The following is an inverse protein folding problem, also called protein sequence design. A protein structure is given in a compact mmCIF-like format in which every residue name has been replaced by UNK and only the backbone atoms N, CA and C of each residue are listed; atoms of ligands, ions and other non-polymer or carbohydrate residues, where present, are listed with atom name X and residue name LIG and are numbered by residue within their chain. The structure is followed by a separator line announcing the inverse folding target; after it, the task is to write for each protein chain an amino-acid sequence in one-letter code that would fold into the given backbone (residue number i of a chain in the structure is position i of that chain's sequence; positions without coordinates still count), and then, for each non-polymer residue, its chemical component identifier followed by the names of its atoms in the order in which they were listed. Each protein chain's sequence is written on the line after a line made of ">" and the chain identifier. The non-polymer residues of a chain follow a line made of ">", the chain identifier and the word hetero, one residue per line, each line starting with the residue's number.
data_IF_710346939591
#
_entry.id   IF_710346939591
#
_cell.length_a   1.000
_cell.length_b   1.000
_cell.length_c   1.000
_cell.angle_alpha   90.00
_cell.angle_beta   90.00
_cell.angle_gamma   90.00
#
_symmetry.space_group_name_H-M   'P 1'
#
loop_
_entity.id
_entity.type
_entity.pdbx_description
1 polymer ?
#
# COMPACT_ATOMS: atom_id res chain seq x y z
N UNK A 1 -6.48 -24.15 3.00
CA UNK A 1 -7.38 -24.51 4.35
C UNK A 1 -6.96 -23.24 5.07
N UNK A 2 -7.59 -22.73 5.58
CA UNK A 2 -8.13 -21.43 6.73
C UNK A 2 -8.13 -21.97 8.28
N UNK A 3 -6.98 -21.59 8.44
CA UNK A 3 -7.77 -21.63 10.60
C UNK A 3 -9.15 -20.60 11.18
N UNK A 4 -9.42 -20.63 12.16
CA UNK A 4 -10.09 -19.95 13.15
C UNK A 4 -9.45 -18.51 12.74
N UNK A 5 -9.98 -17.52 13.07
CA UNK A 5 -9.69 -15.85 13.27
C UNK A 5 -9.38 -15.69 14.43
N UNK A 6 -7.88 -15.20 14.85
CA UNK A 6 -7.37 -15.39 16.19
C UNK A 6 -6.71 -14.01 16.23
N UNK A 7 -7.25 -13.48 17.99
CA UNK A 7 -7.28 -12.12 18.02
C UNK A 7 -5.40 -11.58 18.61
N UNK A 8 -4.55 -11.29 17.77
CA UNK A 8 -3.05 -10.93 17.94
C UNK A 8 -2.84 -9.68 18.72
N UNK A 9 -3.28 -8.60 19.04
CA UNK A 9 -2.95 -7.29 19.63
C UNK A 9 -3.63 -7.34 21.01
N UNK A 10 -3.21 -7.05 21.41
CA UNK A 10 -2.93 -6.92 23.08
C UNK A 10 -3.69 -5.25 23.57
N UNK A 11 -3.97 -4.63 22.54
CA UNK A 11 -3.82 -3.53 23.19
C UNK A 11 -5.23 -2.85 23.84
N UNK A 12 -5.57 -1.89 24.99
CA UNK A 12 -6.57 -1.44 25.81
C UNK A 12 -6.55 0.52 24.81
N UNK A 13 -7.70 0.76 24.70
CA UNK A 13 -8.09 2.08 24.42
C UNK A 13 -7.41 2.75 23.48
N UNK A 14 -6.91 1.60 22.35
CA UNK A 14 -6.03 1.58 21.33
C UNK A 14 -6.50 1.06 19.99
N UNK A 15 -6.34 2.55 19.26
CA UNK A 15 -6.84 1.83 17.68
C UNK A 15 -5.72 1.16 16.58
N UNK A 16 -5.77 -0.31 16.65
CA UNK A 16 -4.55 -1.03 16.16
C UNK A 16 -4.67 -1.22 14.19
N UNK A 17 -3.99 -0.79 13.25
CA UNK A 17 -3.93 -0.63 12.51
C UNK A 17 -2.99 -1.15 11.23
N UNK A 18 -3.04 -1.21 10.34
CA UNK A 18 -2.06 -1.38 9.44
C UNK A 18 -0.91 -2.16 9.53
N UNK A 19 -1.41 -3.57 9.78
CA UNK A 19 -0.17 -5.05 10.23
C UNK A 19 0.55 -4.74 8.85
N UNK A 20 1.78 -4.87 9.52
CA UNK A 20 2.80 -5.77 8.27
C UNK A 20 3.59 -6.95 8.87
N UNK A 21 3.72 -7.75 7.97
CA UNK A 21 4.30 -8.99 8.34
C UNK A 21 5.78 -8.46 8.03
N UNK A 22 6.71 -9.11 8.66
CA UNK A 22 8.45 -9.24 8.30
C UNK A 22 8.50 -10.14 8.65
N UNK A 23 9.62 -11.36 7.67
CA UNK A 23 10.27 -12.51 8.71
C UNK A 23 11.63 -11.98 8.96
N UNK A 24 12.28 -11.75 9.86
CA UNK A 24 13.59 -11.61 10.03
C UNK A 24 14.66 -12.88 9.61
N UNK A 25 15.95 -12.71 9.77
CA UNK A 25 17.02 -13.59 9.32
C UNK A 25 17.13 -14.50 10.56
N UNK A 26 16.67 -14.58 11.51
CA UNK A 26 16.83 -15.59 12.82
C UNK A 26 15.52 -16.80 12.36
N UNK A 27 14.20 -16.65 11.86
CA UNK A 27 13.16 -17.15 11.10
C UNK A 27 12.45 -16.14 11.87
N UNK A 28 11.88 -15.55 12.68
CA UNK A 28 11.03 -14.68 13.16
C UNK A 28 10.24 -14.26 12.40
N UNK A 29 8.32 -14.27 13.26
CA UNK A 29 7.81 -13.54 11.96
C UNK A 29 7.32 -12.39 13.03
N UNK A 30 7.86 -11.08 12.48
CA UNK A 30 7.31 -9.72 13.12
C UNK A 30 5.73 -9.15 12.80
N UNK A 31 5.01 -8.92 13.30
CA UNK A 31 3.70 -8.32 12.98
C UNK A 31 3.89 -6.90 13.61
N UNK A 32 4.27 -5.97 12.48
CA UNK A 32 4.89 -4.46 12.76
C UNK A 32 3.32 -3.86 12.94
N UNK A 33 2.48 -3.12 13.32
CA UNK A 33 1.67 -2.61 13.48
C UNK A 33 1.25 -0.79 13.77
N UNK A 34 0.74 0.44 13.12
CA UNK A 34 0.29 1.48 14.24
C UNK A 34 -0.27 1.16 14.87
N UNK A 35 -0.15 1.60 15.95
CA UNK A 35 -1.15 2.18 17.14
C UNK A 35 -1.37 3.23 17.66
N UNK A 36 -2.72 4.13 17.25
CA UNK A 36 -2.90 5.30 18.53
C UNK A 36 -3.96 4.98 19.17
N UNK A 37 -4.05 6.12 20.39
CA UNK A 37 -5.06 6.23 20.98
C UNK A 37 -6.12 6.12 20.50
N UNK A 38 -7.92 5.62 21.32
CA UNK A 38 -8.88 5.28 20.79
C UNK A 38 -9.31 7.14 20.61
N UNK A 39 -10.73 6.77 19.69
CA UNK A 39 -10.99 8.75 19.32
C UNK A 39 -11.00 8.81 20.70
N UNK A 40 -11.05 10.59 20.86
CA UNK A 40 -11.68 11.17 21.69
C UNK A 40 -12.40 12.20 21.62
N UNK A 41 -13.54 12.51 22.21
CA UNK A 41 -14.41 13.76 22.20
C UNK A 41 -13.84 15.03 21.65
N UNK A 42 -14.41 15.57 20.72
CA UNK A 42 -13.82 17.37 20.11
C UNK A 42 -12.52 17.36 19.43
N UNK A 43 -12.04 15.95 18.79
CA UNK A 43 -10.65 15.83 18.31
C UNK A 43 -11.28 15.12 16.76
N UNK A 44 -10.91 15.63 15.77
CA UNK A 44 -11.22 15.01 14.58
C UNK A 44 -10.81 13.76 14.50
N UNK A 45 -9.40 13.73 14.55
CA UNK A 45 -8.72 12.26 14.63
C UNK A 45 -8.16 12.28 15.78
N UNK A 46 -7.23 11.04 16.08
CA UNK A 46 -5.83 10.91 16.96
C UNK A 46 -4.71 10.16 16.14
N UNK A 47 -4.76 10.28 14.68
CA UNK A 47 -3.68 10.07 14.11
C UNK A 47 -2.66 10.29 14.51
N UNK A 48 -2.17 11.83 14.74
CA UNK A 48 -0.53 12.13 15.68
C UNK A 48 -0.40 11.68 17.22
N UNK A 49 -1.30 10.55 17.57
CA UNK A 49 -0.89 9.92 18.60
C UNK A 49 -0.48 8.51 18.54
N UNK A 50 -0.06 8.40 17.02
CA UNK A 50 0.20 6.96 16.62
C UNK A 50 2.04 6.83 17.18
N UNK A 51 2.11 5.69 17.33
CA UNK A 51 3.64 4.84 17.41
C UNK A 51 3.42 3.11 16.93
N UNK A 52 4.41 2.98 16.60
CA UNK A 52 4.79 1.34 15.85
C UNK A 52 5.28 0.44 17.06
N UNK A 53 4.04 0.01 17.34
CA UNK A 53 4.47 -1.59 17.53
C UNK A 53 4.97 -2.91 16.86
N UNK A 54 5.35 -3.65 17.88
CA UNK A 54 6.05 -5.23 17.40
C UNK A 54 5.42 -6.19 18.20
N UNK A 55 4.83 -7.53 17.59
CA UNK A 55 4.87 -8.50 18.15
C UNK A 55 5.23 -9.46 17.44
N UNK A 56 6.49 -10.36 17.99
CA UNK A 56 7.11 -11.54 17.58
C UNK A 56 6.50 -12.93 17.32
N UNK A 57 6.56 -13.83 16.26
CA UNK A 57 6.06 -14.92 16.84
C UNK A 57 7.72 -16.08 16.20
N UNK A 58 8.09 -16.79 16.90
CA UNK A 58 8.84 -18.07 16.77
C UNK A 58 8.45 -19.45 16.51
N UNK A 59 7.19 -19.43 15.85
CA UNK A 59 6.14 -20.89 15.72
C UNK A 59 5.80 -20.80 14.71
N UNK A 60 5.50 -20.17 13.90
CA UNK A 60 5.20 -19.61 12.31
C UNK A 60 3.40 -18.41 12.54
N UNK A 61 3.20 -18.09 13.58
CA UNK A 61 2.37 -17.17 13.51
C UNK A 61 0.99 -17.99 14.22
N UNK A 62 1.33 -19.08 15.27
CA UNK A 62 0.93 -19.94 15.99
C UNK A 62 0.61 -19.36 17.47
N UNK A 63 1.86 -18.99 17.94
CA UNK A 63 1.82 -17.64 18.82
C UNK A 63 2.48 -16.04 18.77
N UNK A 64 2.06 -15.34 19.72
CA UNK A 64 2.33 -14.29 19.48
C UNK A 64 2.64 -13.63 21.25
N UNK A 65 4.56 -13.48 20.90
CA UNK A 65 4.57 -12.57 22.17
C UNK A 65 4.07 -11.02 22.84
N UNK A 66 4.98 -10.63 24.04
CA UNK A 66 4.11 -9.21 24.60
C UNK A 66 4.19 -8.56 23.26
N UNK A 67 3.42 -7.08 23.11
CA UNK A 67 3.61 -5.92 22.38
C UNK A 67 4.77 -5.27 23.29
N UNK A 68 5.78 -4.64 21.66
CA UNK A 68 6.84 -4.04 22.19
C UNK A 68 6.72 -2.66 21.51
N UNK A 69 7.30 -1.83 21.87
CA UNK A 69 7.17 -0.33 21.35
C UNK A 69 8.55 -0.69 20.55
N UNK A 70 8.15 -0.38 18.90
CA UNK A 70 9.29 -0.12 18.27
C UNK A 70 9.78 1.11 17.71
N UNK A 71 8.68 1.79 17.64
CA UNK A 71 9.11 3.10 17.19
C UNK A 71 8.31 4.43 18.32
N UNK A 72 9.05 4.69 18.99
CA UNK A 72 7.91 5.36 20.07
C UNK A 72 7.53 7.30 20.00
N UNK A 73 7.88 7.58 18.49
CA UNK A 73 7.85 8.52 18.19
C UNK A 73 6.23 9.18 17.51
N UNK A 74 5.58 9.75 18.47
CA UNK A 74 4.38 10.22 17.98
C UNK A 74 3.94 10.75 16.71
N UNK A 75 2.83 10.36 16.24
CA UNK A 75 2.52 10.39 14.98
C UNK A 75 2.88 9.73 13.68
N UNK A 76 4.14 8.67 14.17
CA UNK A 76 4.59 7.83 13.05
C UNK A 76 3.57 6.69 12.77
N UNK A 77 3.20 6.17 11.63
CA UNK A 77 2.28 5.50 10.89
C UNK A 77 3.30 4.48 10.14
N UNK A 78 3.16 3.69 9.66
CA UNK A 78 3.49 2.09 9.21
C UNK A 78 2.19 1.31 8.48
N UNK A 79 2.95 0.23 7.14
CA UNK A 79 1.75 -0.52 6.73
C UNK A 79 2.47 -1.16 6.00
N UNK A 80 3.43 -1.32 5.37
CA UNK A 80 4.21 -2.28 4.00
C UNK A 80 5.88 -2.67 5.05
N UNK A 81 5.69 -4.10 5.27
CA UNK A 81 6.78 -5.12 6.06
C UNK A 81 8.34 -4.31 5.33
N UNK A 82 9.02 -3.99 6.76
CA UNK A 82 10.31 -4.05 6.46
C UNK A 82 11.36 -4.50 5.48
N UNK A 83 11.94 -4.24 4.38
CA UNK A 83 12.64 -4.38 3.43
C UNK A 83 14.07 -4.58 4.00
N UNK A 84 14.70 -6.09 3.47
CA UNK A 84 15.63 -5.84 3.42
C UNK A 84 16.71 -6.15 2.39
N UNK A 85 17.39 -4.62 2.23
CA UNK A 85 17.96 -4.45 1.13
C UNK A 85 19.38 -5.40 0.16
N UNK A 86 19.63 -5.20 -0.91
CA UNK A 86 20.85 -6.43 -1.42
C UNK A 86 22.01 -6.30 -0.76
N UNK A 87 21.97 -4.80 0.11
CA UNK A 87 23.92 -5.02 1.16
C UNK A 87 23.71 -5.01 2.02
N UNK A 88 22.29 -5.74 2.34
CA UNK A 88 21.87 -6.56 3.68
C UNK A 88 21.29 -5.10 5.11
N UNK A 89 20.91 -3.98 4.19
CA UNK A 89 20.57 -2.34 5.13
C UNK A 89 19.02 -3.18 5.32
N UNK A 90 18.54 -2.97 6.10
CA UNK A 90 16.87 -2.42 6.82
C UNK A 90 16.27 -1.39 6.42
N UNK A 91 15.04 -1.41 5.79
CA UNK A 91 14.56 0.03 5.57
C UNK A 91 12.64 -0.52 5.75
N UNK A 92 12.68 0.51 5.99
CA UNK A 92 10.75 0.68 6.62
C UNK A 92 10.34 1.98 6.19
N UNK A 93 9.46 1.78 5.63
CA UNK A 93 8.80 3.03 4.89
C UNK A 93 7.49 3.68 6.50
N UNK A 94 7.72 4.96 6.39
CA UNK A 94 6.71 5.88 7.68
C UNK A 94 6.04 6.92 6.81
N UNK A 95 5.35 7.24 7.64
CA UNK A 95 4.83 8.61 7.53
C UNK A 95 4.26 9.05 8.48
N UNK A 96 4.83 10.81 8.72
CA UNK A 96 4.22 11.38 10.08
C UNK A 96 2.63 12.65 9.89
N UNK A 97 2.13 11.77 10.70
CA UNK A 97 0.53 12.39 11.10
C UNK A 97 0.87 13.68 12.08
N UNK A 98 0.29 14.72 12.04
CA UNK A 98 0.90 15.64 13.02
C UNK A 98 -0.61 16.30 13.36
N UNK A 99 -0.74 16.81 14.76
CA UNK A 99 -1.87 17.52 15.36
C UNK A 99 -1.88 18.99 14.86
N UNK A 100 -1.77 19.05 13.66
CA UNK A 100 -1.87 20.24 12.79
C UNK A 100 -3.35 20.70 12.27
N UNK A 101 -3.82 22.27 12.46
CA UNK A 101 -4.77 23.07 11.82
C UNK A 101 -5.01 22.96 10.24
N UNK A 102 -4.39 22.24 9.77
CA UNK A 102 -4.44 21.80 8.28
C UNK A 102 -4.56 20.77 8.16
N UNK A 103 -4.56 19.46 9.55
CA UNK A 103 -4.83 18.21 8.95
C UNK A 103 -4.07 17.57 8.78
N UNK A 104 -4.08 16.15 8.07
CA UNK A 104 -3.43 15.27 7.58
C UNK A 104 -2.56 15.58 6.01
N UNK A 105 -2.87 17.12 5.68
CA UNK A 105 -2.42 17.97 4.44
C UNK A 105 -0.89 17.62 4.44
N UNK A 106 -0.38 18.18 5.43
CA UNK A 106 1.33 18.07 5.35
C UNK A 106 2.15 16.62 6.00
N UNK A 107 1.60 15.59 5.88
CA UNK A 107 1.71 14.17 6.21
C UNK A 107 3.18 14.16 4.90
N UNK A 108 4.32 14.33 5.80
CA UNK A 108 5.64 13.52 5.10
C UNK A 108 5.47 12.33 5.23
N UNK A 109 6.42 11.71 3.95
CA UNK A 109 6.83 9.94 3.77
C UNK A 109 8.32 10.13 4.61
N UNK A 110 8.26 8.89 5.26
CA UNK A 110 9.58 9.13 5.84
C UNK A 110 10.59 7.57 5.94
N UNK A 111 11.54 7.43 6.11
CA UNK A 111 11.98 6.43 5.50
C UNK A 111 12.95 6.08 7.22
N UNK A 112 12.54 4.53 7.99
CA UNK A 112 13.72 4.48 9.07
C UNK A 112 14.49 3.28 8.26
N UNK A 113 16.16 3.86 8.57
CA UNK A 113 16.97 2.71 7.87
C UNK A 113 17.86 2.39 9.14
N UNK A 114 17.79 0.69 8.93
CA UNK A 114 18.89 0.55 9.89
C UNK A 114 20.46 -0.55 9.32
N UNK A 115 21.64 -0.23 9.68
CA UNK A 115 22.40 -0.92 8.83
C UNK A 115 23.21 -1.82 10.14
N UNK A 116 22.18 -2.33 11.21
CA UNK A 116 22.60 -3.29 12.30
C UNK A 116 22.03 -4.00 12.74
N UNK A 117 20.61 -5.12 11.43
CA UNK A 117 19.97 -5.97 11.99
C UNK A 117 18.89 -5.28 12.65
N UNK A 118 18.35 -3.68 12.28
CA UNK A 118 17.39 -3.50 13.01
C UNK A 118 17.21 -3.24 14.50
N UNK A 119 18.81 -2.83 14.61
CA UNK A 119 19.22 -2.88 16.30
C UNK A 119 18.92 -1.09 16.40
N UNK A 120 19.29 -0.34 16.04
CA UNK A 120 19.29 1.07 16.00
C UNK A 120 18.75 1.45 14.33
N UNK A 121 17.47 2.68 14.25
CA UNK A 121 17.28 3.57 13.46
C UNK A 121 17.41 4.26 13.07
N UNK A 122 17.74 5.32 12.19
CA UNK A 122 17.70 6.70 11.52
C UNK A 122 16.91 6.63 10.75
N UNK A 123 16.15 8.00 10.96
CA UNK A 123 15.17 8.48 10.01
C UNK A 123 15.93 9.56 8.48
N UNK A 124 15.44 9.04 7.56
CA UNK A 124 15.57 9.94 6.29
C UNK A 124 14.57 10.27 5.32
N UNK A 125 14.02 11.33 5.45
CA UNK A 125 13.00 12.37 5.09
C UNK A 125 12.57 12.22 3.60
N UNK A 126 11.70 12.32 2.47
CA UNK A 126 11.63 12.61 1.33
C UNK A 126 11.32 13.82 0.65
N UNK A 127 12.26 14.92 0.09
CA UNK A 127 11.95 15.98 0.10
C UNK A 127 10.61 16.40 -0.59
N UNK A 128 9.81 17.33 -0.10
CA UNK A 128 8.41 17.79 -0.82
C UNK A 128 7.88 16.96 -0.57
N UNK A 129 7.42 16.05 0.22
CA UNK A 129 6.62 14.93 0.12
C UNK A 129 4.90 14.61 0.69
N UNK A 130 5.37 16.34 1.43
CA UNK A 130 3.41 16.39 1.76
C UNK A 130 2.42 15.94 1.21
N UNK A 131 1.40 15.62 2.08
CA UNK A 131 0.22 14.54 1.55
C UNK A 131 0.69 13.14 0.84
N UNK A 132 1.35 12.88 0.88
CA UNK A 132 2.29 11.36 -0.02
C UNK A 132 3.01 10.66 0.82
N UNK A 133 2.19 9.35 1.29
CA UNK A 133 1.97 8.65 1.91
C UNK A 133 1.81 7.41 2.02
N UNK A 134 1.63 6.02 2.93
CA UNK A 134 1.96 4.98 2.57
C UNK A 134 2.93 4.06 1.48
N UNK A 135 4.54 5.15 1.69
CA UNK A 135 4.82 4.31 0.53
C UNK A 135 5.57 2.72 0.46
N UNK A 136 4.86 2.41 -0.91
CA UNK A 136 5.63 1.13 -0.81
C UNK A 136 6.85 1.22 -1.79
N UNK A 137 7.98 0.42 -0.75
CA UNK A 137 9.59 0.60 -1.49
C UNK A 137 9.45 -1.11 -1.81
N UNK A 138 9.93 -0.76 -2.86
CA UNK A 138 11.04 -2.04 -3.27
C UNK A 138 12.28 -1.95 -4.21
N UNK A 139 13.01 -2.86 -4.01
CA UNK A 139 14.35 -2.83 -4.25
C UNK A 139 14.36 -2.97 -6.12
N UNK A 140 14.86 -2.35 -7.28
CA UNK A 140 14.33 -2.84 -8.53
C UNK A 140 15.53 -2.87 -9.11
N UNK A 141 16.93 -2.71 -8.36
CA UNK A 141 18.41 -2.99 -8.80
C UNK A 141 19.21 -2.65 -8.01
N UNK A 142 20.27 -3.59 -6.88
CA UNK A 142 21.13 -3.09 -6.01
C UNK A 142 21.42 -1.69 -5.85
N UNK A 143 21.03 -1.00 -5.05
CA UNK A 143 20.76 0.15 -4.76
C UNK A 143 20.24 1.42 -5.16
N UNK A 144 19.16 0.28 -6.43
CA UNK A 144 17.93 1.66 -7.12
C UNK A 144 16.98 1.19 -6.02
N UNK A 145 16.30 2.30 -5.58
CA UNK A 145 14.99 1.87 -4.78
C UNK A 145 13.46 2.92 -5.47
N UNK A 146 12.55 2.29 -5.86
CA UNK A 146 11.57 3.05 -6.20
C UNK A 146 10.52 2.97 -4.91
N UNK A 147 9.48 3.70 -4.70
CA UNK A 147 8.70 4.25 -3.92
C UNK A 147 7.56 4.28 -4.37
N UNK A 148 6.13 3.74 -4.11
CA UNK A 148 4.95 4.06 -4.58
C UNK A 148 4.58 4.78 -3.70
N UNK A 149 3.38 6.24 -3.83
CA UNK A 149 2.89 6.19 -3.02
C UNK A 149 1.55 7.37 -3.23
N UNK A 150 0.09 6.71 -2.22
CA UNK A 150 -1.37 7.54 -2.42
C UNK A 150 -0.78 9.04 -2.07
N UNK A 151 -1.80 9.23 -3.12
CA UNK A 151 -1.76 11.11 -2.85
C UNK A 151 -3.05 11.25 -1.44
N UNK A 152 -3.10 12.41 -0.74
CA UNK A 152 -3.93 12.47 0.56
C UNK A 152 -5.02 13.63 -0.40
N UNK A 153 -4.62 14.03 -2.11
CA UNK A 153 -5.63 14.84 -2.51
C UNK A 153 -6.17 13.92 -3.88
N UNK A 154 -6.10 12.29 -3.64
CA UNK A 154 -7.19 11.70 -4.42
C UNK A 154 -6.48 11.97 -5.67
N UNK A 155 -5.69 12.36 -6.31
CA UNK A 155 -5.61 12.51 -7.83
C UNK A 155 -5.29 10.94 -8.36
N UNK A 156 -3.52 10.55 -7.90
CA UNK A 156 -2.85 9.81 -8.65
C UNK A 156 -2.02 9.06 -7.31
N UNK A 157 -1.12 8.16 -8.16
CA UNK A 157 0.07 7.14 -7.47
C UNK A 157 1.02 8.21 -7.83
N UNK A 158 1.73 8.66 -6.81
CA UNK A 158 3.07 8.94 -6.49
C UNK A 158 4.29 8.22 -7.02
N UNK A 159 5.40 8.30 -7.50
CA UNK A 159 6.92 7.89 -7.43
C UNK A 159 7.61 8.48 -7.11
N UNK A 160 8.92 8.40 -6.49
CA UNK A 160 10.23 8.59 -5.89
C UNK A 160 11.29 7.73 -6.23
N UNK A 161 12.28 8.23 -6.34
CA UNK A 161 13.29 6.97 -6.28
C UNK A 161 14.37 7.04 -5.20
N UNK A 162 15.09 6.22 -5.51
CA UNK A 162 16.32 6.65 -4.54
C UNK A 162 17.85 5.61 -5.04
N UNK A 163 18.89 6.28 -5.54
CA UNK A 163 20.31 5.59 -6.07
C UNK A 163 21.49 5.25 -4.74
N UNK A 164 21.05 5.43 -3.53
CA UNK A 164 22.07 5.36 -2.80
C UNK A 164 21.52 4.43 -1.71
N UNK A 165 20.78 3.53 -2.00
CA UNK A 165 20.02 2.49 -0.83
C UNK A 165 19.46 3.44 0.19
N UNK A 166 18.74 4.29 0.08
CA UNK A 166 17.74 5.13 0.80
C UNK A 166 18.14 5.85 1.61
N UNK A 167 19.60 6.43 1.32
CA UNK A 167 20.04 7.57 2.20
C UNK A 167 19.78 8.92 1.51
N UNK A 168 19.17 8.82 -0.10
CA UNK A 168 18.55 9.87 -0.17
C UNK A 168 16.91 9.70 -1.15
N UNK A 169 16.70 10.61 -1.69
CA UNK A 169 15.27 10.09 -2.59
C UNK A 169 14.71 11.61 -3.25
N UNK A 170 14.65 11.11 -4.27
CA UNK A 170 14.04 12.42 -5.45
C UNK A 170 12.47 13.19 -4.24
N UNK A 171 12.03 14.58 -5.59
CA UNK A 171 10.82 14.74 -4.70
C UNK A 171 10.00 14.11 -5.82
N UNK A 172 8.83 13.70 -4.76
CA UNK A 172 7.55 12.66 -5.53
C UNK A 172 7.19 13.28 -7.11
N UNK A 173 7.26 13.09 -7.74
CA UNK A 173 6.39 12.92 -9.07
C UNK A 173 5.45 11.86 -9.51
N UNK A 174 4.53 12.33 -10.44
CA UNK A 174 2.95 11.95 -10.04
C UNK A 174 3.32 10.75 -11.54
N UNK A 175 2.92 9.61 -11.16
CA UNK A 175 2.43 8.40 -12.24
C UNK A 175 1.24 8.40 -13.03
N UNK A 176 0.83 7.68 -13.89
CA UNK A 176 0.18 7.91 -15.21
C UNK A 176 -1.42 6.93 -14.46
N UNK A 177 -0.92 6.25 -12.90
CA UNK A 177 -2.17 5.76 -12.35
C UNK A 177 -2.84 6.13 -11.46
N UNK A 178 -4.27 6.33 -11.44
CA UNK A 178 -5.08 7.42 -10.67
C UNK A 178 -5.40 6.62 -9.49
N UNK A 179 -5.70 7.58 -8.91
CA UNK A 179 -5.81 7.02 -7.33
C UNK A 179 -6.47 8.21 -6.41
N UNK A 180 -7.44 7.35 -5.21
CA UNK A 180 -8.58 8.10 -4.94
C UNK A 180 -8.72 8.27 -3.67
N UNK A 181 -6.94 8.36 -3.35
CA UNK A 181 -6.33 8.27 -1.40
C UNK A 181 -6.89 7.35 -1.29
N UNK A 182 -7.31 6.03 -1.39
CA UNK A 182 -7.20 4.45 -1.39
C UNK A 182 -5.49 3.81 -1.17
N UNK A 183 -5.63 3.37 0.23
CA UNK A 183 -4.32 2.53 0.31
C UNK A 183 -3.94 1.34 -1.15
N UNK A 184 -2.75 1.40 -1.51
CA UNK A 184 -1.99 0.90 -2.93
C UNK A 184 -1.42 -0.04 -2.36
N UNK A 185 -0.56 -1.15 -2.99
CA UNK A 185 0.17 -2.41 -2.53
C UNK A 185 0.81 -2.60 -3.87
N UNK A 186 2.27 -2.55 -3.91
CA UNK A 186 2.97 -2.61 -4.72
C UNK A 186 3.83 -3.71 -4.25
N UNK A 187 4.36 -4.85 -5.45
CA UNK A 187 5.24 -5.53 -4.97
C UNK A 187 5.96 -5.71 -6.05
N UNK A 188 7.60 -6.16 -6.15
CA UNK A 188 8.01 -6.81 -7.36
C UNK A 188 7.84 -8.64 -7.28
N UNK A 189 7.74 -9.06 -8.32
CA UNK A 189 7.33 -10.15 -9.34
C UNK A 189 8.78 -10.96 -9.05
N UNK A 190 8.56 -12.40 -8.60
CA UNK A 190 9.55 -13.19 -9.55
C UNK A 190 9.95 -13.29 -10.43
N UNK A 191 9.27 -12.52 -11.33
CA UNK A 191 9.78 -12.45 -13.23
C UNK A 191 10.36 -10.75 -13.27
N UNK A 192 10.45 -9.87 -12.46
CA UNK A 192 11.20 -8.70 -11.89
C UNK A 192 10.38 -7.30 -12.18
N UNK A 193 8.89 -8.02 -13.01
CA UNK A 193 8.44 -6.47 -13.11
C UNK A 193 7.58 -6.06 -11.31
N UNK A 194 7.06 -5.02 -11.54
CA UNK A 194 6.00 -4.56 -10.11
C UNK A 194 4.89 -4.33 -10.46
N UNK A 195 4.10 -5.36 -9.91
CA UNK A 195 2.97 -5.46 -9.88
C UNK A 195 2.31 -4.67 -8.43
N UNK A 196 1.37 -3.52 -9.03
CA UNK A 196 0.69 -2.46 -8.37
C UNK A 196 -1.05 -2.74 -7.97
N UNK A 197 -1.62 -2.94 -7.22
CA UNK A 197 -2.87 -2.98 -6.28
C UNK A 197 -3.58 -1.70 -6.07
N UNK A 198 -4.36 -0.89 -6.47
CA UNK A 198 -4.93 -0.08 -6.01
C UNK A 198 -6.38 0.23 -6.41
N UNK A 199 -7.07 1.55 -6.50
CA UNK A 199 -8.30 1.78 -7.04
C UNK A 199 -8.52 2.59 -8.30
N UNK A 200 -8.95 2.17 -8.81
CA UNK A 200 -8.52 3.38 -10.15
C UNK A 200 -9.59 4.27 -10.59
N UNK A 201 -9.20 4.93 -9.75
CA UNK A 201 -10.41 6.50 -9.69
C UNK A 201 -9.89 7.40 -9.25
N UNK A 202 -10.38 8.92 -9.36
CA UNK A 202 -9.65 9.74 -8.52
C UNK A 202 -10.88 11.22 -8.81
N UNK A 203 -10.68 12.09 -7.91
CA UNK A 203 -11.09 13.41 -7.83
C UNK A 203 -10.86 14.01 -9.55
N UNK A 204 -12.23 14.66 -10.11
CA UNK A 204 -11.93 15.18 -11.43
C UNK A 204 -10.77 16.21 -11.17
N UNK A 205 -11.27 17.30 -9.86
CA UNK A 205 -10.98 18.82 -9.91
C UNK A 205 -10.10 18.67 -8.66
N UNK A 206 -8.87 18.15 -8.08
CA UNK A 206 -8.08 17.74 -7.01
C UNK A 206 -7.78 18.96 -6.46
N UNK A 207 -7.83 19.41 -5.55
CA UNK A 207 -7.28 20.64 -4.74
C UNK A 207 -6.61 20.19 -3.95
N UNK A 208 -5.22 20.85 -4.22
CA UNK A 208 -4.14 21.06 -3.59
C UNK A 208 -3.71 21.33 -2.15
N UNK A 209 -3.48 20.64 -1.09
CA UNK A 209 -2.99 21.63 0.16
C UNK A 209 -4.67 21.46 0.99
N UNK A 210 -5.73 20.67 0.31
CA UNK A 210 -6.76 19.92 1.37
C UNK A 210 -7.12 18.08 1.51
N UNK A 211 -7.16 18.12 1.91
CA UNK A 211 -7.43 16.60 2.33
C UNK A 211 -8.44 16.15 1.22
N UNK A 212 -8.58 15.10 0.39
CA UNK A 212 -9.97 14.69 -0.18
C UNK A 212 -10.12 13.59 0.32
N UNK A 213 -11.77 12.88 0.89
CA UNK A 213 -11.90 11.84 1.06
C UNK A 213 -13.04 11.60 -0.01
N UNK A 214 -12.57 10.45 -1.48
CA UNK A 214 -13.65 10.59 -2.08
C UNK A 214 -14.33 9.38 -1.51
N UNK A 215 -16.02 9.53 -2.16
CA UNK A 215 -16.91 7.99 -1.12
C UNK A 215 -16.97 6.97 -2.46
N UNK A 216 -16.06 7.18 -3.47
CA UNK A 216 -15.87 5.93 -4.27
C UNK A 216 -14.90 5.58 -3.81
N UNK A 217 -14.87 4.27 -3.56
CA UNK A 217 -13.31 2.93 -3.30
C UNK A 217 -13.60 2.23 -4.58
N UNK A 218 -13.38 2.29 -5.58
CA UNK A 218 -13.90 1.23 -6.93
C UNK A 218 -13.68 1.75 -8.17
N UNK A 219 -13.05 1.03 -9.36
CA UNK A 219 -12.76 -0.51 -8.67
C UNK A 219 -11.56 -1.11 -8.22
N UNK A 220 -11.36 -2.05 -7.93
CA UNK A 220 -9.43 -2.46 -7.87
C UNK A 220 -9.27 -3.42 -8.81
N UNK A 221 -8.46 -2.44 -9.18
CA UNK A 221 -7.30 -2.95 -10.20
C UNK A 221 -6.05 -3.21 -9.86
N UNK A 222 -5.42 -4.22 -10.81
CA UNK A 222 -3.60 -4.46 -10.14
C UNK A 222 -3.11 -4.14 -11.82
N UNK A 223 -2.16 -3.33 -12.19
CA UNK A 223 -1.18 -3.10 -12.87
C UNK A 223 0.38 -3.46 -13.05
N UNK A 224 0.53 -3.97 -13.91
CA UNK A 224 2.39 -3.59 -14.10
C UNK A 224 3.14 -3.28 -14.76
N UNK A 225 4.37 -2.68 -14.24
CA UNK A 225 5.41 -1.88 -14.88
C UNK A 225 6.37 -2.90 -15.11
N UNK A 226 7.25 -2.92 -16.12
CA UNK A 226 8.41 -3.07 -16.33
C UNK A 226 9.67 -2.56 -16.57
N UNK A 227 9.57 -1.15 -16.75
CA UNK A 227 10.14 0.08 -16.52
C UNK A 227 9.91 0.50 -15.28
N UNK A 228 10.52 0.09 -14.28
CA UNK A 228 10.27 0.81 -12.63
C UNK A 228 9.15 1.75 -12.67
N UNK A 229 8.15 1.50 -12.89
CA UNK A 229 7.01 2.16 -12.99
C UNK A 229 6.73 3.85 -13.38
N UNK A 230 7.95 4.20 -14.46
CA UNK A 230 7.70 4.77 -15.65
C UNK A 230 6.56 4.53 -16.48
N UNK A 231 6.25 3.60 -17.32
CA UNK A 231 4.91 3.22 -17.87
C UNK A 231 4.09 2.24 -17.69
N UNK A 232 2.78 1.99 -17.87
CA UNK A 232 2.09 1.12 -17.05
C UNK A 232 1.09 0.29 -18.10
N UNK A 233 1.70 -0.27 -19.39
CA UNK A 233 0.66 -0.28 -20.07
C UNK A 233 -0.29 -1.86 -20.14
N UNK A 234 -0.19 -2.41 -19.00
CA UNK A 234 -0.44 -3.55 -18.67
C UNK A 234 -1.54 -3.85 -17.56
N UNK A 235 -2.94 -3.94 -17.35
CA UNK A 235 -3.47 -3.91 -16.19
C UNK A 235 -4.96 -4.96 -16.50
N UNK A 236 -5.47 -5.30 -15.17
CA UNK A 236 -6.84 -6.00 -14.87
C UNK A 236 -7.43 -5.25 -13.71
N UNK A 237 -8.91 -5.15 -14.25
CA UNK A 237 -10.10 -4.83 -12.89
C UNK A 237 -10.39 -6.12 -12.44
N UNK A 238 -9.80 -6.39 -10.73
CA UNK A 238 -10.34 -7.51 -9.99
C UNK A 238 -11.25 -7.74 -9.39
N UNK A 239 -11.94 -6.37 -8.82
CA UNK A 239 -13.12 -6.19 -8.38
C UNK A 239 -13.87 -5.29 -9.00
N UNK A 240 -14.92 -5.07 -9.62
CA UNK A 240 -15.93 -4.67 -10.73
C UNK A 240 -16.90 -3.40 -9.44
N UNK A 241 -17.44 -2.24 -9.57
CA UNK A 241 -18.52 -1.94 -8.78
C UNK A 241 -19.77 -2.59 -9.38
N UNK A 242 -20.75 -1.97 -8.47
CA UNK A 242 -22.20 -2.32 -8.73
C UNK A 242 -22.87 -1.42 -10.48
N UNK A 243 -21.72 -1.11 -11.18
CA UNK A 243 -22.08 -0.27 -12.27
C UNK A 243 -23.19 0.80 -12.47
N UNK A 244 -23.24 1.20 -11.41
CA UNK A 244 -24.08 2.62 -11.25
C UNK A 244 -22.99 3.65 -12.24
N UNK A 245 -23.81 4.20 -12.56
CA UNK A 245 -22.85 5.12 -13.89
C UNK A 245 -23.38 6.53 -13.49
N UNK A 246 -24.58 7.02 -13.38
CA UNK A 246 -24.96 7.94 -13.84
C UNK A 246 -24.51 9.29 -12.45
N UNK A 247 -24.07 10.42 -13.02
CA UNK A 247 -23.98 11.33 -12.30
C UNK A 247 -24.19 11.76 -10.55
N UNK A 248 -25.63 11.16 -10.69
CA UNK A 248 -26.62 10.96 -9.59
C UNK A 248 -26.53 9.85 -8.70
N UNK A 249 -26.25 9.19 -9.15
CA UNK A 249 -26.43 7.32 -8.69
C UNK A 249 -25.38 6.68 -8.57
N UNK A 250 -24.03 7.29 -8.77
CA UNK A 250 -22.95 6.76 -9.16
C UNK A 250 -22.34 6.36 -7.35
N UNK A 251 -22.84 6.94 -6.79
CA UNK A 251 -22.22 6.67 -5.16
C UNK A 251 -23.40 5.71 -4.97
N UNK A 252 -23.96 5.42 -5.17
CA UNK A 252 -24.93 3.53 -4.61
C UNK A 252 -23.90 2.73 -4.69
N UNK A 253 -23.07 2.82 -5.69
CA UNK A 253 -21.47 1.77 -6.10
C UNK A 253 -20.68 1.77 -4.38
N UNK A 254 -20.62 0.67 -4.24
CA UNK A 254 -20.22 0.27 -2.90
C UNK A 254 -18.46 0.40 -2.64
N UNK A 255 -17.92 0.26 -1.68
CA UNK A 255 -16.48 0.80 -1.46
C UNK A 255 -15.86 -0.62 -1.84
N UNK A 256 -15.07 -0.66 -2.23
CA UNK A 256 -13.90 -1.59 -2.00
C UNK A 256 -11.85 -1.47 -2.02
N UNK A 257 -11.75 -1.38 -0.42
CA UNK A 257 -10.53 -0.90 0.05
C UNK A 257 -9.56 -1.18 0.47
N UNK A 258 -8.31 -1.16 0.51
CA UNK A 258 -6.77 -1.30 1.35
C UNK A 258 -6.49 -2.15 0.35
N UNK A 259 -6.53 -2.50 -1.02
CA UNK A 259 -5.78 -3.95 -1.32
C UNK A 259 -4.62 -3.81 -1.02
N UNK A 260 -4.06 -5.32 -1.15
CA UNK A 260 -3.35 -5.48 -0.36
C UNK A 260 -2.75 -7.17 -1.04
N UNK A 261 -1.22 -7.15 -1.98
CA UNK A 261 -1.13 -8.18 -2.51
C UNK A 261 0.17 -8.75 -2.55
N UNK A 262 0.55 -9.94 -2.48
CA UNK A 262 1.02 -10.84 -1.75
C UNK A 262 1.72 -12.14 -3.06
N UNK A 263 3.04 -12.61 -3.58
CA UNK A 263 2.94 -13.60 -3.99
C UNK A 263 3.68 -14.60 -3.53
N UNK A 264 3.14 -15.86 -3.84
CA UNK A 264 3.54 -16.99 -2.92
C UNK A 264 4.93 -17.62 -3.90
N UNK A 265 5.52 -18.62 -3.39
CA UNK A 265 6.84 -19.25 -3.95
C UNK A 265 6.38 -20.22 -4.79
N UNK A 266 5.24 -20.36 -5.54
CA UNK A 266 4.91 -21.17 -6.58
C UNK A 266 4.47 -20.18 -7.57
N UNK A 267 5.08 -19.16 -7.23
CA UNK A 267 4.08 -17.63 -8.40
C UNK A 267 2.98 -17.40 -8.71
N UNK A 268 2.00 -17.92 -7.88
CA UNK A 268 0.60 -17.02 -7.52
C UNK A 268 0.67 -15.75 -6.67
N UNK A 269 -0.74 -15.13 -7.53
CA UNK A 269 -0.99 -13.90 -6.40
C UNK A 269 -1.74 -14.02 -6.57
N UNK A 270 -1.52 -13.15 -4.99
CA UNK A 270 -2.74 -13.27 -3.47
C UNK A 270 -3.08 -11.66 -3.78
N UNK A 271 -4.59 -11.39 -3.51
CA UNK A 271 -5.25 -10.16 -3.45
C UNK A 271 -6.24 -10.02 -2.38
N UNK A 272 -5.76 -9.39 -1.47
CA UNK A 272 -6.91 -9.15 -0.55
C UNK A 272 -7.36 -7.73 -0.23
N UNK A 273 -8.69 -7.32 0.12
CA UNK A 273 -9.17 -6.27 0.25
C UNK A 273 -10.50 -5.77 0.99
N UNK A 274 -10.87 -5.06 1.58
CA UNK A 274 -12.07 -4.90 2.71
C UNK A 274 -13.36 -5.02 1.29
N UNK A 275 -13.96 -5.62 1.52
CA UNK A 275 -15.58 -5.70 0.54
C UNK A 275 -16.48 -5.21 0.88
N UNK A 276 -17.51 -4.44 -0.09
CA UNK A 276 -18.72 -3.91 0.30
C UNK A 276 -18.72 -3.39 1.44
N UNK A 277 -18.33 -1.61 1.63
CA UNK A 277 -18.19 -1.07 2.86
C UNK A 277 -17.88 -1.85 3.91
N UNK A 278 -16.83 -2.50 4.05
CA UNK A 278 -16.12 -3.55 4.86
C UNK A 278 -17.12 -4.52 5.91
N UNK A 279 -17.92 -5.12 4.51
CA UNK A 279 -18.04 -6.33 5.54
C UNK A 279 -17.56 -7.23 6.14
N UNK A 280 -16.47 -7.68 5.01
CA UNK A 280 -15.81 -8.72 5.22
C UNK A 280 -14.56 -8.61 4.16
N UNK A 281 -13.49 -8.86 4.42
CA UNK A 281 -12.02 -9.48 3.74
C UNK A 281 -12.62 -10.30 2.58
N UNK A 282 -12.58 -9.36 1.52
CA UNK A 282 -12.25 -10.71 0.06
C UNK A 282 -11.23 -11.42 -0.36
N UNK A 283 -10.96 -12.12 -0.41
CA UNK A 283 -9.37 -12.81 -1.10
C UNK A 283 -9.70 -13.70 -2.38
N UNK A 284 -8.87 -12.89 -3.42
CA UNK A 284 -8.74 -13.45 -4.50
C UNK A 284 -7.27 -14.17 -5.23
N UNK A 285 -7.23 -15.59 -5.46
CA UNK A 285 -5.69 -15.59 -5.79
C UNK A 285 -6.28 -15.86 -7.52
N UNK A 286 -4.87 -15.80 -8.13
CA UNK A 286 -4.78 -15.20 -9.72
C UNK A 286 -3.58 -15.92 -9.82
N UNK A 287 -2.71 -15.76 -11.19
CA UNK A 287 -1.95 -15.92 -11.90
C UNK A 287 -1.14 -15.24 -12.70
N UNK A 288 -0.09 -14.96 -12.71
CA UNK A 288 0.12 -13.95 -13.82
C UNK A 288 -0.39 -13.87 -14.95
N UNK A 289 -0.70 -14.99 -15.84
CA UNK A 289 -1.75 -15.30 -16.77
C UNK A 289 -2.87 -14.52 -17.01
N UNK A 290 -3.62 -14.63 -15.66
CA UNK A 290 -4.79 -13.60 -15.60
C UNK A 290 -5.01 -13.07 -15.76
N UNK A 291 -3.53 -11.61 -15.44
CA UNK A 291 -3.12 -10.75 -15.28
C UNK A 291 -2.70 -10.08 -16.88
N UNK A 292 -2.29 -10.59 -17.78
CA UNK A 292 -1.29 -10.44 -18.43
C UNK A 292 -2.28 -10.72 -19.59
N UNK A 293 -3.52 -11.42 -19.66
CA UNK A 293 -4.14 -12.26 -20.63
C UNK A 293 -3.58 -12.83 -21.76
N UNK A 294 -4.10 -13.51 -22.93
CA UNK A 294 -3.42 -14.47 -24.02
C UNK A 294 -2.73 -13.58 -24.82
N UNK A 295 -3.33 -12.11 -25.26
CA UNK A 295 -2.57 -11.44 -26.10
C UNK A 295 -2.09 -9.88 -25.63
N UNK A 296 -0.79 -9.81 -26.05
CA UNK A 296 -0.69 -8.29 -25.64
C UNK A 296 -0.35 -7.56 -26.68
N UNK A 297 -1.33 -6.76 -27.40
CA UNK A 297 -1.71 -5.81 -28.20
C UNK A 297 -2.59 -4.52 -27.81
N UNK A 298 -2.65 -3.67 -28.43
CA UNK A 298 -3.20 -2.46 -28.20
C UNK A 298 -4.27 -2.35 -29.29
N UNK A 299 -4.51 -2.50 -30.04
CA UNK A 299 -5.56 -2.91 -30.89
C UNK A 299 -6.02 -4.08 -31.10
N UNK A 300 -7.16 -4.41 -31.36
CA UNK A 300 -7.64 -5.96 -31.76
C UNK A 300 -8.85 -5.43 -32.69
N UNK A 301 -8.52 -5.65 -34.25
CA UNK A 301 -9.44 -5.61 -34.81
C UNK A 301 -10.68 -6.87 -35.16
N UNK A 302 -11.45 -6.65 -35.30
CA UNK A 302 -12.50 -7.93 -35.02
C UNK A 302 -14.13 -7.18 -35.83
N UNK A 303 -13.71 -8.43 -37.05
CA UNK A 303 -15.20 -7.99 -38.04
C UNK A 303 -16.62 -8.75 -37.61
N UNK A 304 -17.26 -8.26 -36.77
CA UNK A 304 -18.53 -8.76 -36.30
C UNK A 304 -19.37 -9.30 -37.48
N UNK A 305 -19.02 -9.03 -39.09
CA UNK A 305 -19.90 -9.37 -40.26
C UNK A 305 -19.36 -10.21 -41.26
N UNK A 306 -17.90 -10.75 -40.84
CA UNK A 306 -17.02 -11.58 -41.85
C UNK A 306 -17.79 -13.02 -41.75
N UNK A 307 -18.89 -13.42 -41.00
CA UNK A 307 -18.93 -14.49 -40.75
C UNK A 307 -18.08 -15.94 -40.10
N UNK A 308 -17.08 -15.68 -40.31
CA UNK A 308 -15.29 -15.89 -39.57
C UNK A 308 -15.59 -16.26 -38.41
N UNK A 309 -16.45 -16.72 -37.40
CA UNK A 309 -16.19 -17.00 -36.15
C UNK A 309 -14.54 -17.33 -35.17
N UNK A 310 -14.83 -16.46 -34.02
CA UNK A 310 -13.63 -16.41 -33.25
C UNK A 310 -13.64 -17.89 -32.97
#
# INVERSE_FOLDING_TARGET
>A
MWSEAEIVSKGENRSEQNPAFFRSPDGEIWLIYTSQLSRQEGKDNMQFTSIIMVQKSSDEGVTWGDPEVLFPEEGTFSRQAIQILSNGRWIFATWICEDSPEGLTNDPTEFRVSDDTGQTWKIVRMPDSAGRVHANLIEVEPGHLVAFMRSRFADNVYISESFDYGDSWSVPEKTVLSNNNASISAIKLQTGEIALAYNDNAIENPEFGKVAWPGLRNPVAVSITEDFGKTWPIGRVFEQAENFIGAENRTNNKQYEYPTLYQSQNGDLHLVYAYRNRLCIKYVRFTLADLFGEKRESEGIYNPTSGDGI
#
